data_IF_606307020085
#
_entry.id   IF_606307020085
#
_cell.length_a   1.000
_cell.length_b   1.000
_cell.length_c   1.000
_cell.angle_alpha   90.00
_cell.angle_beta   90.00
_cell.angle_gamma   90.00
#
_symmetry.space_group_name_H-M   'P 1'
#
loop_
_entity.id
_entity.type
_entity.pdbx_description
1 polymer ?
#
# COMPACT_ATOMS: atom_id res chain seq x y z
N UNK A 1 3.85 -12.00 -17.62
CA UNK A 1 2.28 -11.58 -17.35
C UNK A 1 1.50 -11.22 -18.08
N UNK A 2 0.56 -10.89 -18.18
CA UNK A 2 -0.49 -10.32 -18.71
C UNK A 2 -0.90 -9.04 -18.40
N UNK A 3 0.04 -7.51 -18.32
CA UNK A 3 -0.21 -6.95 -17.62
C UNK A 3 0.26 -5.89 -18.56
N UNK A 4 -0.02 -4.54 -18.64
CA UNK A 4 0.98 -3.78 -19.31
C UNK A 4 2.36 -3.04 -18.65
N UNK A 5 2.31 -2.87 -17.19
CA UNK A 5 3.48 -3.06 -16.30
C UNK A 5 3.54 -3.92 -15.20
N UNK A 6 4.64 -4.40 -14.55
CA UNK A 6 4.96 -4.87 -13.64
C UNK A 6 6.43 -5.20 -12.86
N UNK A 7 6.49 -5.36 -11.63
CA UNK A 7 7.60 -6.03 -11.12
C UNK A 7 6.98 -7.15 -9.76
N UNK A 8 8.76 -7.75 -9.84
CA UNK A 8 8.50 -8.80 -8.60
C UNK A 8 9.65 -8.40 -7.79
N UNK A 9 9.68 -8.67 -6.29
CA UNK A 9 10.79 -7.74 -5.68
C UNK A 9 10.48 -8.47 -4.36
N UNK A 10 12.36 -9.05 -4.33
CA UNK A 10 12.01 -9.85 -3.11
C UNK A 10 12.49 -9.09 -1.67
N UNK A 11 11.31 -8.94 -0.87
CA UNK A 11 11.80 -8.09 0.33
C UNK A 11 12.86 -7.80 1.39
N UNK A 12 13.67 -8.89 1.31
CA UNK A 12 15.01 -8.76 2.59
C UNK A 12 15.86 -8.51 1.86
N UNK A 13 16.65 -9.05 0.39
CA UNK A 13 17.57 -8.71 -0.40
C UNK A 13 17.38 -7.48 -1.62
N UNK A 14 16.05 -7.03 -1.66
CA UNK A 14 15.63 -5.83 -2.95
C UNK A 14 16.00 -6.26 -3.94
N UNK A 15 16.48 -7.51 -4.31
CA UNK A 15 16.53 -7.56 -5.59
C UNK A 15 15.36 -7.75 -6.63
N UNK A 16 15.39 -7.20 -7.79
CA UNK A 16 14.45 -7.53 -8.71
C UNK A 16 14.31 -8.68 -9.27
N UNK A 17 13.28 -9.78 -9.01
CA UNK A 17 12.73 -10.90 -9.68
C UNK A 17 12.36 -10.98 -11.12
N UNK A 18 12.06 -9.94 -10.86
CA UNK A 18 11.43 -9.65 -12.67
C UNK A 18 10.82 -8.11 -12.58
N UNK A 19 10.77 -8.23 -14.41
CA UNK A 19 10.30 -6.57 -13.92
C UNK A 19 9.62 -6.57 -15.94
N UNK A 20 8.70 -5.71 -16.34
CA UNK A 20 8.25 -5.27 -17.21
C UNK A 20 7.62 -4.21 -17.30
N UNK A 21 8.57 -3.05 -18.39
CA UNK A 21 7.92 -1.58 -17.92
C UNK A 21 7.12 -0.67 -16.54
N UNK A 22 8.23 -1.38 -15.71
CA UNK A 22 8.72 -0.86 -13.66
C UNK A 22 8.13 0.76 -13.81
N UNK A 23 9.09 1.12 -14.66
CA UNK A 23 8.72 2.78 -14.34
C UNK A 23 8.50 3.47 -15.54
N UNK A 24 7.71 2.57 -16.32
CA UNK A 24 6.30 3.58 -16.70
C UNK A 24 5.31 4.36 -15.73
N UNK A 25 5.02 5.43 -16.64
CA UNK A 25 3.55 5.88 -15.73
C UNK A 25 2.51 5.06 -15.80
N UNK A 26 2.14 4.98 -14.81
CA UNK A 26 0.71 4.50 -14.46
C UNK A 26 -0.05 5.26 -13.43
N UNK A 27 -1.66 5.52 -13.50
CA UNK A 27 -2.89 5.77 -12.66
C UNK A 27 -2.83 4.67 -11.63
N UNK A 28 -1.91 5.14 -10.49
CA UNK A 28 -2.48 4.18 -8.99
C UNK A 28 -3.62 4.08 -8.98
N UNK A 29 -4.72 4.74 -8.95
CA UNK A 29 -6.38 4.65 -8.83
C UNK A 29 -5.68 4.40 -7.02
N UNK A 30 -6.79 3.32 -6.58
CA UNK A 30 -6.54 2.95 -5.08
C UNK A 30 -5.38 2.22 -4.30
N UNK A 31 -4.65 2.10 -5.22
CA UNK A 31 -3.18 2.30 -4.50
C UNK A 31 -2.58 3.37 -4.01
N UNK A 32 -3.21 4.28 -4.33
CA UNK A 32 -2.56 5.62 -3.52
C UNK A 32 -3.20 5.61 -1.95
N UNK A 33 -4.01 4.93 -2.09
CA UNK A 33 -4.86 4.73 -0.52
C UNK A 33 -3.47 3.63 0.66
N UNK A 34 -2.72 3.00 0.12
CA UNK A 34 -1.59 2.82 0.57
C UNK A 34 -0.41 3.96 1.49
N UNK A 35 -0.11 4.80 0.69
CA UNK A 35 -0.36 6.45 1.13
C UNK A 35 -0.64 7.01 1.85
N UNK A 36 -2.37 7.34 1.77
CA UNK A 36 -2.74 7.72 2.52
C UNK A 36 -2.94 6.99 4.16
N UNK A 37 -3.11 5.49 4.18
CA UNK A 37 -2.42 4.62 5.25
C UNK A 37 -0.99 4.75 5.69
N UNK A 38 -0.16 4.87 4.94
CA UNK A 38 1.20 5.36 5.82
C UNK A 38 1.10 6.78 6.33
N UNK A 39 0.53 7.66 6.07
CA UNK A 39 -0.02 8.85 6.76
C UNK A 39 -0.16 8.99 7.73
N UNK A 40 -1.20 7.98 7.78
CA UNK A 40 -1.67 8.41 9.58
C UNK A 40 -1.03 7.00 10.33
N UNK A 41 -0.17 5.99 9.87
CA UNK A 41 0.61 4.96 10.49
C UNK A 41 1.61 5.69 11.23
N UNK A 42 2.79 7.01 10.32
CA UNK A 42 3.46 7.58 10.57
C UNK A 42 3.11 8.60 11.90
N UNK A 43 1.99 9.17 12.19
CA UNK A 43 1.17 9.80 12.93
C UNK A 43 0.78 8.90 14.01
N UNK A 44 0.09 7.94 13.90
CA UNK A 44 0.02 7.04 15.19
C UNK A 44 1.24 6.37 15.79
N UNK A 45 2.33 6.19 14.80
CA UNK A 45 3.24 6.08 15.77
C UNK A 45 4.34 6.78 16.32
N UNK A 46 4.24 7.94 16.21
CA UNK A 46 4.96 9.26 16.77
C UNK A 46 3.74 10.15 17.76
N UNK A 47 2.35 8.94 18.36
CA UNK A 47 1.32 9.39 19.39
C UNK A 47 0.84 10.58 18.91
N UNK A 48 0.95 11.46 17.72
CA UNK A 48 0.52 12.07 17.20
C UNK A 48 -0.83 12.33 16.56
N UNK A 49 -1.71 10.80 16.66
CA UNK A 49 -3.17 10.79 15.95
C UNK A 49 -3.13 9.27 17.39
N UNK A 50 -4.34 9.23 17.66
CA UNK A 50 -4.99 7.60 18.25
C UNK A 50 -5.73 7.36 17.48
N UNK A 51 -6.38 6.09 17.38
CA UNK A 51 -7.17 5.00 16.61
C UNK A 51 -8.32 5.64 16.91
N UNK A 52 -8.77 6.17 18.54
CA UNK A 52 -9.56 6.27 19.17
C UNK A 52 -10.38 8.06 18.85
N UNK A 53 -8.90 9.03 18.70
CA UNK A 53 -9.71 9.88 17.68
C UNK A 53 -10.58 10.26 16.73
N UNK A 54 -11.44 10.82 17.06
CA UNK A 54 -12.57 11.13 15.66
C UNK A 54 -12.92 12.37 15.20
N UNK A 55 -13.22 11.95 13.77
CA UNK A 55 -13.12 12.82 12.91
C UNK A 55 -14.89 13.11 12.28
N UNK A 56 -14.98 14.70 12.50
CA UNK A 56 -16.07 14.84 12.02
C UNK A 56 -16.49 15.24 10.72
N UNK A 57 -17.22 14.29 9.69
CA UNK A 57 -17.23 14.31 8.27
C UNK A 57 -18.09 14.94 7.75
N UNK A 58 -17.12 16.08 6.60
CA UNK A 58 -17.28 17.38 6.57
C UNK A 58 -18.42 16.97 4.95
N UNK A 59 -19.40 17.66 4.46
CA UNK A 59 -20.06 17.62 3.35
C UNK A 59 -18.86 17.06 2.18
N UNK A 60 -18.14 17.27 1.89
CA UNK A 60 -17.10 16.88 1.35
C UNK A 60 -16.82 15.64 0.77
N UNK A 61 -16.41 14.95 2.01
CA UNK A 61 -16.40 13.65 2.43
C UNK A 61 -17.78 12.85 1.91
N UNK A 62 -19.18 13.75 2.93
CA UNK A 62 -19.99 12.53 2.78
C UNK A 62 -20.46 12.50 0.75
N UNK A 63 -20.28 13.90 0.05
CA UNK A 63 -20.90 13.89 -1.04
C UNK A 63 -19.78 12.61 -2.07
N UNK A 64 -18.95 12.10 -1.94
CA UNK A 64 -18.05 11.01 -2.27
C UNK A 64 -18.88 9.88 -1.92
N UNK A 65 -19.52 9.73 -0.76
CA UNK A 65 -20.34 8.51 -0.44
C UNK A 65 -21.49 8.15 -1.36
N UNK A 66 -22.18 9.31 -1.97
CA UNK A 66 -23.06 9.08 -2.89
C UNK A 66 -22.85 9.09 -4.51
N UNK A 67 -21.64 9.41 -4.61
CA UNK A 67 -21.11 9.73 -6.10
C UNK A 67 -20.83 8.73 -6.76
N UNK A 68 -21.41 6.77 -6.28
CA UNK A 68 -21.65 6.00 -6.99
C UNK A 68 -19.68 5.18 -6.79
N UNK A 69 -18.85 5.90 -6.29
CA UNK A 69 -17.75 5.69 -5.94
C UNK A 69 -17.33 4.80 -4.78
N UNK A 70 -16.20 3.41 -4.96
CA UNK A 70 -16.12 2.75 -3.14
C UNK A 70 -16.10 3.51 -2.30
N UNK A 71 -16.94 2.76 -1.21
CA UNK A 71 -17.64 3.87 -0.18
C UNK A 71 -17.43 3.10 1.22
N UNK A 72 -17.22 3.60 2.38
CA UNK A 72 -17.49 3.52 3.51
C UNK A 72 -19.06 3.71 3.92
N UNK A 73 -19.38 4.81 3.28
CA UNK A 73 -20.96 4.76 2.85
C UNK A 73 -21.29 6.05 4.90
N UNK A 74 -20.05 6.82 4.89
CA UNK A 74 -20.37 7.61 6.47
C UNK A 74 -21.26 9.11 5.85
N UNK A 75 -21.51 9.24 7.13
CA UNK A 75 -22.98 10.10 7.36
C UNK A 75 -22.34 11.48 7.06
N UNK A 76 -23.10 12.91 6.87
CA UNK A 76 -22.71 13.99 7.24
C UNK A 76 -22.79 14.33 8.80
N UNK A 77 -21.96 14.99 9.19
CA UNK A 77 -21.75 15.40 10.53
C UNK A 77 -21.80 13.94 12.16
N UNK A 78 -21.50 12.74 11.16
CA UNK A 78 -21.28 11.86 12.05
C UNK A 78 -19.46 12.09 12.32
N UNK A 79 -19.52 12.00 13.92
CA UNK A 79 -17.60 11.49 14.45
C UNK A 79 -17.50 10.10 14.34
N UNK A 80 -16.36 9.74 13.45
CA UNK A 80 -15.82 8.31 13.09
C UNK A 80 -14.53 8.33 13.67
N UNK A 81 -14.21 7.43 14.16
CA UNK A 81 -12.71 7.26 14.71
C UNK A 81 -12.05 6.67 13.36
N UNK A 82 -10.64 7.19 13.96
CA UNK A 82 -9.29 6.89 13.06
C UNK A 82 -9.42 5.66 12.20
N UNK A 83 -9.91 4.61 13.69
CA UNK A 83 -9.55 3.20 13.08
C UNK A 83 -10.71 2.76 12.23
N UNK A 84 -11.81 3.15 12.40
CA UNK A 84 -13.06 2.71 11.45
C UNK A 84 -12.71 3.26 10.02
N UNK A 85 -12.38 4.56 9.87
CA UNK A 85 -12.04 5.30 8.82
C UNK A 85 -10.68 4.47 7.89
N UNK A 86 -9.78 4.04 8.90
CA UNK A 86 -8.59 2.96 8.18
C UNK A 86 -9.01 1.74 7.93
N UNK A 87 -10.28 1.47 8.83
CA UNK A 87 -10.13 0.17 8.02
C UNK A 87 -11.41 0.37 6.72
N UNK A 88 -12.12 0.68 6.75
CA UNK A 88 -13.24 1.84 5.48
C UNK A 88 -12.27 1.85 4.26
N UNK A 89 -11.12 3.03 4.50
CA UNK A 89 -10.13 2.74 3.42
C UNK A 89 -9.39 1.75 2.62
N UNK A 90 -8.60 0.79 3.76
CA UNK A 90 -8.30 -0.72 3.44
C UNK A 90 -8.88 -1.57 2.68
N UNK A 91 -9.91 -1.67 3.83
CA UNK A 91 -11.05 -3.05 3.23
C UNK A 91 -11.85 -2.73 2.26
N UNK A 92 -12.98 -1.29 2.30
CA UNK A 92 -13.36 -1.10 1.86
C UNK A 92 -13.14 -0.54 0.43
N UNK A 93 -11.96 0.05 0.84
CA UNK A 93 -11.35 1.20 -0.33
C UNK A 93 -12.31 2.24 -0.49
N UNK A 94 -13.14 3.07 0.74
CA UNK A 94 -13.62 3.99 0.75
C UNK A 94 -12.67 5.34 0.79
N UNK A 95 -13.43 5.83 -0.72
CA UNK A 95 -13.02 7.34 -0.73
C UNK A 95 -13.74 8.63 -0.03
N UNK A 96 -14.75 8.33 0.52
CA UNK A 96 -15.04 8.80 1.47
C UNK A 96 -14.31 9.06 2.31
N UNK A 97 -14.11 7.49 2.83
CA UNK A 97 -13.29 7.45 4.37
C UNK A 97 -11.69 8.19 4.30
N UNK A 98 -11.33 7.99 2.81
CA UNK A 98 -9.99 9.15 2.63
C UNK A 98 -10.05 10.55 2.67
N UNK A 99 -10.93 10.91 2.11
CA UNK A 99 -11.42 12.57 2.53
C UNK A 99 -11.63 12.84 4.06
N UNK A 100 -12.15 12.40 4.64
CA UNK A 100 -12.80 12.53 6.15
C UNK A 100 -11.33 12.45 6.76
N UNK A 101 -10.18 11.23 6.32
CA UNK A 101 -8.83 10.89 7.84
C UNK A 101 -7.87 12.29 7.04
N UNK A 102 -8.04 12.33 5.12
CA UNK A 102 -6.81 13.81 4.90
C UNK A 102 -7.55 15.21 5.63
N UNK A 103 -8.89 15.48 5.61
CA UNK A 103 -9.31 16.90 6.30
C UNK A 103 -9.16 16.80 7.43
N UNK A 104 -9.49 15.10 8.26
CA UNK A 104 -9.38 15.19 10.06
C UNK A 104 -7.55 15.38 10.25
N UNK A 105 -6.88 15.18 9.40
CA UNK A 105 -5.14 15.21 9.73
C UNK A 105 -4.95 16.53 9.57
N UNK A 106 -4.97 17.29 8.71
CA UNK A 106 -4.18 18.14 7.80
C UNK A 106 -5.18 19.51 7.11
N UNK A 107 -6.55 18.96 7.65
CA UNK A 107 -7.06 20.17 7.66
C UNK A 107 -7.91 20.27 6.01
N UNK A 108 -6.99 19.89 5.23
CA UNK A 108 -7.57 19.86 4.03
C UNK A 108 -6.80 18.67 3.26
N UNK A 109 -7.98 18.38 1.95
CA UNK A 109 -7.30 17.43 1.04
C UNK A 109 -5.88 17.15 0.36
N UNK A 110 -6.06 18.95 0.21
CA UNK A 110 -4.67 19.73 -0.84
C UNK A 110 -3.36 19.70 0.50
N UNK A 111 -3.53 19.74 1.36
CA UNK A 111 -2.75 20.16 2.64
C UNK A 111 -1.77 18.53 2.91
N UNK A 112 -2.92 17.34 2.78
CA UNK A 112 -2.90 15.84 2.90
C UNK A 112 -2.21 15.67 1.92
N UNK A 113 -2.38 15.77 0.50
CA UNK A 113 -1.53 15.88 -0.74
C UNK A 113 -0.10 16.27 -0.46
N UNK A 114 0.02 17.13 -0.05
CA UNK A 114 1.33 17.18 0.13
C UNK A 114 2.74 16.95 1.24
N UNK A 115 1.82 16.68 2.14
CA UNK A 115 2.22 15.44 3.27
C UNK A 115 2.77 14.17 2.36
N UNK A 116 1.92 14.03 1.39
CA UNK A 116 1.55 12.37 0.90
C UNK A 116 3.21 12.89 -0.33
N UNK A 117 3.19 13.70 -1.20
CA UNK A 117 4.45 14.03 -1.43
C UNK A 117 5.95 13.80 -1.21
N UNK A 118 5.85 14.48 0.16
CA UNK A 118 6.77 14.78 0.86
C UNK A 118 7.14 13.37 1.18
N UNK A 119 6.64 12.69 1.58
CA UNK A 119 6.60 11.26 2.17
C UNK A 119 6.83 10.51 0.65
N UNK A 120 6.54 10.66 -0.49
CA UNK A 120 7.01 9.83 -1.57
C UNK A 120 8.13 10.07 -1.75
N UNK A 121 8.79 11.48 -1.75
CA UNK A 121 10.24 11.86 -1.82
C UNK A 121 11.19 11.23 -0.75
N UNK A 122 10.69 11.31 0.61
CA UNK A 122 11.61 10.35 1.78
C UNK A 122 11.45 9.46 1.64
N UNK A 123 10.72 8.63 0.78
CA UNK A 123 11.12 6.94 0.59
C UNK A 123 11.80 6.72 -0.70
N UNK A 124 11.86 7.72 -1.23
CA UNK A 124 12.45 7.19 -3.03
C UNK A 124 11.80 6.71 -3.85
N UNK A 125 10.28 7.36 -4.39
CA UNK A 125 9.05 7.17 -5.06
C UNK A 125 9.63 8.43 -5.87
N UNK A 126 10.59 8.09 -6.85
CA UNK A 126 11.00 9.34 -7.84
C UNK A 126 9.89 9.79 -8.92
N UNK A 127 9.06 8.81 -9.59
CA UNK A 127 7.99 8.21 -10.07
C UNK A 127 6.78 9.19 -9.94
N UNK A 128 7.13 9.10 -8.63
CA UNK A 128 5.32 9.57 -8.06
C UNK A 128 4.55 10.67 -8.26
N UNK A 129 3.42 11.52 -8.25
CA UNK A 129 2.95 12.47 -7.71
C UNK A 129 1.18 12.04 -7.58
N UNK A 130 1.27 12.44 -6.18
CA UNK A 130 -0.01 12.26 -5.39
C UNK A 130 -1.06 14.00 -5.46
N UNK A 131 -2.23 13.71 -6.22
CA UNK A 131 -3.19 15.14 -6.21
C UNK A 131 -4.29 14.85 -5.01
N UNK A 132 -4.54 13.51 -4.70
CA UNK A 132 -5.63 13.44 -3.69
C UNK A 132 -5.51 12.24 -2.88
N UNK A 133 -5.85 11.99 -1.61
CA UNK A 133 -6.09 11.05 -1.21
C UNK A 133 -6.28 9.65 -1.52
N UNK A 134 -7.39 9.71 -1.94
CA UNK A 134 -7.99 8.48 -2.38
C UNK A 134 -7.49 7.53 -4.03
N UNK A 135 -7.01 8.65 -4.91
CA UNK A 135 -6.64 8.29 -5.82
C UNK A 135 -7.83 7.89 -7.59
N UNK A 136 -8.65 8.67 -7.00
CA UNK A 136 -9.60 9.33 -7.63
C UNK A 136 -9.18 9.59 -9.05
N UNK A 137 -9.64 9.71 -9.99
CA UNK A 137 -8.95 10.08 -11.55
C UNK A 137 -8.50 11.71 -11.66
N UNK A 138 -7.40 11.35 -11.52
CA UNK A 138 -6.76 12.96 -12.22
C UNK A 138 -5.53 13.10 -12.98
N UNK A 139 -5.08 13.09 -14.27
CA UNK A 139 -4.21 13.42 -14.89
C UNK A 139 -2.94 13.03 -14.23
N UNK A 140 -2.62 14.00 -13.18
CA UNK A 140 -1.36 14.78 -12.23
C UNK A 140 -1.27 13.59 -11.05
N UNK A 141 -2.36 12.66 -10.93
CA UNK A 141 -2.38 11.67 -10.00
C UNK A 141 -1.81 10.41 -10.60
N UNK A 142 0.23 10.65 -10.84
CA UNK A 142 0.41 9.23 -11.44
C UNK A 142 1.50 8.28 -10.51
N UNK A 143 2.19 7.56 -10.98
CA UNK A 143 3.50 6.79 -10.17
C UNK A 143 3.71 5.56 -11.23
N UNK A 144 4.28 4.93 -10.53
CA UNK A 144 5.13 3.47 -11.13
C UNK A 144 5.17 2.38 -10.73
N UNK A 145 5.13 1.17 -11.49
CA UNK A 145 4.84 0.38 -10.70
C UNK A 145 6.09 -0.22 -9.48
N UNK A 146 7.11 0.55 -9.94
CA UNK A 146 8.77 0.20 -9.16
C UNK A 146 8.16 1.29 -7.33
N UNK A 147 7.91 1.91 -8.10
CA UNK A 147 7.50 3.48 -6.91
C UNK A 147 6.33 2.43 -6.13
N UNK A 148 5.39 1.97 -6.17
CA UNK A 148 4.30 1.20 -5.54
C UNK A 148 4.92 0.57 -4.91
N UNK A 149 6.30 -0.64 -5.64
CA UNK A 149 6.92 -1.67 -5.12
C UNK A 149 7.59 -0.88 -3.62
N UNK A 150 8.09 0.17 -3.63
CA UNK A 150 9.03 0.67 -2.50
C UNK A 150 7.89 1.33 -1.92
N UNK A 151 7.13 1.97 -1.64
CA UNK A 151 6.15 2.45 -0.58
C UNK A 151 5.30 0.96 -0.07
N UNK A 152 5.41 0.02 -0.67
CA UNK A 152 4.56 -1.46 -0.34
C UNK A 152 5.54 -2.40 0.82
N UNK A 153 7.06 -1.95 0.73
CA UNK A 153 7.68 -2.73 1.47
C UNK A 153 8.22 -1.45 2.33
N UNK A 154 7.88 -0.33 2.35
CA UNK A 154 7.80 0.63 3.29
C UNK A 154 6.95 0.36 4.44
N UNK A 155 5.73 0.05 3.62
CA UNK A 155 4.46 0.03 4.59
C UNK A 155 4.80 -1.03 5.56
N UNK A 156 4.88 -2.77 4.95
CA UNK A 156 5.56 -3.22 5.74
C UNK A 156 6.63 -3.33 6.32
N UNK A 157 7.28 -2.75 6.33
CA UNK A 157 8.87 -3.03 7.25
C UNK A 157 8.43 -1.94 8.29
N UNK A 158 8.15 -0.68 8.19
CA UNK A 158 7.82 0.04 9.17
C UNK A 158 6.58 0.33 10.18
N UNK A 159 5.58 -0.77 9.54
CA UNK A 159 4.43 -0.46 10.27
C UNK A 159 3.66 -2.37 10.27
N UNK A 160 5.09 -3.06 11.07
CA UNK A 160 4.24 -4.12 10.64
C UNK A 160 2.54 -4.75 11.45
N UNK A 161 2.39 -3.92 12.64
CA UNK A 161 1.45 -4.36 13.58
C UNK A 161 -0.13 -3.71 12.91
N UNK A 162 0.22 -2.23 12.29
CA UNK A 162 -0.74 -1.84 11.27
C UNK A 162 -1.15 -2.50 9.80
N UNK A 163 0.16 -3.07 9.55
CA UNK A 163 0.21 -3.52 8.53
C UNK A 163 -1.06 -4.95 8.41
N UNK A 164 -1.22 -5.52 9.63
CA UNK A 164 -2.29 -6.94 9.63
C UNK A 164 -3.21 -6.18 9.35
N UNK A 165 -3.95 -4.62 8.97
CA UNK A 165 -5.23 -4.31 8.82
C UNK A 165 -5.22 -4.79 7.25
N UNK A 166 -4.36 -4.99 6.32
CA UNK A 166 -4.26 -5.00 4.86
C UNK A 166 -4.96 -6.85 4.45
N UNK A 167 -4.53 -7.62 5.36
CA UNK A 167 -5.15 -8.71 5.80
C UNK A 167 -6.41 -9.05 6.25
N UNK A 168 -7.03 -8.19 6.76
CA UNK A 168 -8.33 -8.59 7.25
C UNK A 168 -9.66 -8.68 5.84
N UNK A 169 -10.20 -9.25 5.94
CA UNK A 169 -11.22 -10.00 4.75
C UNK A 169 -12.35 -9.34 4.58
N UNK A 170 -12.96 -8.63 6.12
CA UNK A 170 -13.91 -8.20 5.81
C UNK A 170 -14.22 -6.84 7.27
N UNK A 171 -15.08 -5.86 6.72
CA UNK A 171 -14.98 -4.98 7.92
C UNK A 171 -16.72 -4.67 7.80
N UNK A 172 -17.36 -4.34 9.13
CA UNK A 172 -18.46 -4.17 9.32
C UNK A 172 -18.82 -3.08 9.64
N UNK A 173 -18.91 -1.50 8.93
CA UNK A 173 -19.52 -0.17 9.26
C UNK A 173 -21.03 -0.20 10.06
N UNK A 174 -21.03 0.04 11.34
CA UNK A 174 -22.22 0.43 12.21
C UNK A 174 -22.60 2.31 11.78
N UNK A 175 -22.88 2.41 10.70
CA UNK A 175 -23.55 4.02 10.49
C UNK A 175 -24.32 4.38 10.95
N UNK A 176 -24.74 5.11 11.54
CA UNK A 176 -25.80 6.35 11.74
C UNK A 176 -27.15 6.53 10.93
N UNK A 177 -28.23 6.25 11.54
CA UNK A 177 -29.17 6.00 10.87
C UNK A 177 -29.60 5.13 9.85
N UNK A 178 -28.70 4.07 9.76
CA UNK A 178 -28.89 2.77 9.04
C UNK A 178 -28.60 1.90 9.43
N UNK A 179 -28.74 0.40 8.86
CA UNK A 179 -28.02 -1.04 9.14
C UNK A 179 -26.46 -1.02 8.56
N UNK A 180 -25.95 -2.13 9.80
CA UNK A 180 -24.66 -1.46 9.27
C UNK A 180 -24.57 -2.61 8.04
N UNK A 181 -23.47 -1.97 7.72
CA UNK A 181 -23.10 -2.18 5.88
C UNK A 181 -21.80 -3.51 6.31
N UNK A 182 -21.72 -4.01 5.96
CA UNK A 182 -20.55 -5.09 5.68
C UNK A 182 -19.80 -5.31 4.34
N UNK A 183 -18.69 -4.89 4.48
CA UNK A 183 -17.81 -4.79 2.97
C UNK A 183 -17.04 -6.12 2.97
N UNK A 184 -16.55 -6.78 2.10
CA UNK A 184 -15.32 -7.48 1.82
C UNK A 184 -14.11 -6.79 1.46
N UNK A 185 -12.91 -6.95 1.67
CA UNK A 185 -11.66 -6.87 1.39
C UNK A 185 -11.32 -7.08 -0.22
N UNK A 186 -11.47 -5.91 -1.03
CA UNK A 186 -11.56 -5.97 -2.38
C UNK A 186 -10.12 -7.00 -3.06
N UNK A 187 -9.28 -7.27 -2.51
CA UNK A 187 -8.07 -7.63 -3.02
C UNK A 187 -8.65 -9.88 -2.92
N UNK A 188 -8.35 -10.24 -4.33
CA UNK A 188 -8.74 -11.59 -4.20
C UNK A 188 -8.59 -12.50 -3.99
N UNK A 189 -7.00 -12.25 -3.61
CA UNK A 189 -5.96 -13.06 -3.17
C UNK A 189 -5.86 -13.44 -1.75
N UNK A 190 -6.38 -12.54 -1.00
CA UNK A 190 -6.49 -12.86 0.20
C UNK A 190 -7.77 -14.18 0.33
N UNK A 191 -8.63 -14.38 -0.26
CA UNK A 191 -9.37 -15.35 -0.20
C UNK A 191 -9.31 -16.96 -0.58
N UNK A 192 -8.03 -17.29 -1.03
CA UNK A 192 -7.13 -18.35 -2.09
C UNK A 192 -5.96 -19.03 -0.95
N UNK A 193 -5.92 -18.79 0.37
CA UNK A 193 -5.11 -19.01 1.21
C UNK A 193 -3.85 -20.03 0.65
N UNK A 194 -2.79 -18.68 0.21
CA UNK A 194 -1.88 -18.87 -0.85
C UNK A 194 -0.60 -18.33 0.44
N UNK A 195 -0.63 -17.62 1.40
CA UNK A 195 0.05 -16.66 2.16
C UNK A 195 0.05 -15.59 1.65
N UNK A 196 -0.87 -14.73 0.85
CA UNK A 196 -0.73 -13.79 0.99
C UNK A 196 -1.50 -13.07 2.05
N UNK A 197 -1.17 -11.79 1.52
CA UNK A 197 -1.34 -11.16 3.46
C UNK A 197 -1.82 -9.83 3.23
N UNK A 198 -2.05 -8.92 1.80
CA UNK A 198 -1.29 -7.95 1.41
C UNK A 198 -2.19 -7.81 0.10
N UNK A 199 -1.64 -6.55 -1.06
CA UNK A 199 -1.85 -5.15 -0.18
C UNK A 199 -3.61 -4.27 -0.62
N UNK A 200 -3.23 -3.80 -1.98
CA UNK A 200 -3.99 -3.20 -2.31
C UNK A 200 -4.91 -3.22 -3.85
N UNK A 201 -5.36 -3.16 -4.38
CA UNK A 201 -6.39 -3.16 -5.81
C UNK A 201 -6.63 -1.50 -6.27
N UNK A 202 -6.24 -1.69 -7.43
CA UNK A 202 -6.91 -0.23 -8.19
C UNK A 202 -7.65 -0.70 -9.30
N UNK A 203 -8.45 0.25 -9.66
CA UNK A 203 -9.22 0.32 -10.72
C UNK A 203 -9.63 1.56 -11.23
N UNK A 204 -9.01 2.41 -12.38
CA UNK A 204 -9.46 3.02 -13.51
C UNK A 204 -9.77 3.16 -15.01
N UNK A 205 -10.81 3.27 -15.51
CA UNK A 205 -11.07 2.67 -16.97
C UNK A 205 -9.90 2.90 -17.92
N UNK A 206 -8.91 4.22 -17.44
CA UNK A 206 -8.27 4.33 -18.06
C UNK A 206 -6.83 3.84 -18.24
N UNK A 207 -6.57 3.01 -16.92
CA UNK A 207 -5.64 2.05 -17.02
C UNK A 207 -5.69 0.60 -16.28
N UNK A 208 -7.17 0.72 -16.00
CA UNK A 208 -8.33 -0.86 -16.03
C UNK A 208 -7.15 -1.46 -14.82
N UNK A 209 -7.35 -2.78 -14.71
CA UNK A 209 -7.21 -3.32 -12.85
C UNK A 209 -5.59 -3.64 -12.58
N UNK A 210 -5.17 -2.97 -11.03
CA UNK A 210 -4.00 -3.16 -10.98
C UNK A 210 -4.39 -4.06 -9.21
N UNK A 211 -3.16 -4.40 -8.88
CA UNK A 211 -2.72 -4.95 -7.91
C UNK A 211 -1.45 -5.03 -7.50
N UNK A 212 -1.37 -4.42 -6.25
CA UNK A 212 -0.03 -4.21 -5.25
C UNK A 212 -0.48 -5.61 -4.29
N UNK A 213 0.47 -6.19 -4.30
CA UNK A 213 0.39 -7.77 -3.49
C UNK A 213 1.80 -8.48 -2.82
N UNK A 214 1.66 -8.98 -1.99
CA UNK A 214 2.68 -9.66 -1.36
C UNK A 214 2.11 -11.35 -0.54
N UNK A 215 3.23 -12.21 -0.69
CA UNK A 215 3.21 -13.46 -0.33
C UNK A 215 4.23 -13.88 1.20
N UNK A 216 3.94 -14.26 1.81
CA UNK A 216 4.79 -14.75 2.20
C UNK A 216 4.66 -16.53 3.01
N UNK A 217 5.66 -17.31 2.80
CA UNK A 217 5.48 -18.38 2.69
C UNK A 217 6.80 -18.64 3.81
N UNK A 218 6.87 -19.12 4.74
CA UNK A 218 8.33 -19.79 6.53
C UNK A 218 8.94 -17.84 6.47
N UNK A 219 9.90 -18.02 6.34
CA UNK A 219 10.21 -16.36 6.29
C UNK A 219 10.96 -15.64 5.41
N UNK A 220 10.75 -16.25 3.66
CA UNK A 220 10.78 -15.31 2.80
C UNK A 220 9.16 -14.60 2.37
N UNK A 221 9.35 -13.70 1.98
CA UNK A 221 8.22 -12.66 1.41
C UNK A 221 8.53 -11.85 0.50
N UNK A 222 8.40 -11.89 -0.77
CA UNK A 222 8.06 -10.96 -1.95
C UNK A 222 6.71 -10.06 -2.23
N UNK A 223 7.02 -9.12 -3.07
CA UNK A 223 6.07 -8.10 -3.35
C UNK A 223 6.03 -8.34 -4.67
N UNK A 224 4.80 -7.97 -4.97
CA UNK A 224 4.41 -8.12 -6.55
C UNK A 224 3.58 -7.02 -6.79
N UNK A 225 3.68 -5.80 -8.07
CA UNK A 225 2.95 -4.74 -8.33
C UNK A 225 3.02 -5.03 -10.03
N UNK A 226 1.54 -4.83 -10.23
CA UNK A 226 1.30 -5.21 -11.84
C UNK A 226 0.16 -4.29 -12.01
N UNK A 227 -0.36 -3.43 -13.58
CA UNK A 227 -1.15 -2.25 -14.14
C UNK A 227 -1.35 -2.80 -15.00
N UNK A 228 -2.93 -2.43 -15.67
CA UNK A 228 -3.11 -2.52 -17.18
C UNK A 228 -3.70 -4.18 -17.31
N UNK A 229 -4.04 -4.44 -16.07
CA UNK A 229 -4.49 -5.70 -16.14
C UNK A 229 -5.88 -5.79 -17.34
N UNK A 230 -6.02 -6.30 -18.34
CA UNK A 230 -7.81 -6.14 -19.11
C UNK A 230 -9.33 -6.58 -17.95
N UNK A 231 -9.14 -7.37 -17.08
CA UNK A 231 -9.93 -7.86 -16.42
C UNK A 231 -9.46 -8.04 -15.18
N UNK A 232 -10.58 -7.79 -14.01
CA UNK A 232 -10.35 -9.00 -12.34
C UNK A 232 -9.68 -10.19 -12.63
N UNK A 233 -10.37 -10.95 -13.17
CA UNK A 233 -10.13 -11.93 -13.53
C UNK A 233 -8.77 -12.66 -13.73
N UNK A 234 -7.93 -11.56 -14.83
CA UNK A 234 -6.41 -11.32 -14.95
C UNK A 234 -5.84 -11.17 -14.20
N UNK A 235 -6.21 -9.88 -13.39
CA UNK A 235 -5.80 -9.12 -12.75
C UNK A 235 -5.08 -10.02 -11.19
N UNK A 236 -6.14 -11.22 -10.74
CA UNK A 236 -6.22 -12.16 -9.99
C UNK A 236 -5.12 -13.20 -10.18
N UNK A 237 -4.84 -13.92 -11.43
CA UNK A 237 -4.26 -15.16 -11.73
C UNK A 237 -3.33 -14.77 -12.57
N UNK A 238 -3.03 -13.78 -12.92
CA UNK A 238 -1.45 -13.43 -13.13
C UNK A 238 -0.55 -12.53 -12.11
N UNK A 239 -1.04 -11.65 -11.24
CA UNK A 239 -0.70 -11.18 -9.89
C UNK A 239 -0.36 -13.02 -8.83
N UNK A 240 -0.97 -13.73 -9.12
CA UNK A 240 -0.76 -15.07 -8.24
C UNK A 240 0.38 -15.66 -8.96
N UNK A 241 0.19 -16.10 -10.12
CA UNK A 241 1.09 -16.44 -11.03
C UNK A 241 2.40 -15.66 -10.77
N UNK A 242 2.92 -14.85 -10.93
CA UNK A 242 4.09 -13.45 -10.71
C UNK A 242 4.27 -13.96 -9.27
N UNK A 243 3.79 -13.85 -8.23
CA UNK A 243 4.02 -14.30 -6.72
C UNK A 243 4.67 -15.81 -6.70
N UNK A 244 3.54 -16.49 -7.30
CA UNK A 244 4.56 -18.48 -6.96
C UNK A 244 5.71 -18.38 -8.13
N UNK A 245 5.86 -17.58 -9.15
CA UNK A 245 7.28 -17.69 -10.05
C UNK A 245 8.31 -17.56 -9.41
N UNK A 246 8.25 -16.11 -8.25
CA UNK A 246 9.21 -16.08 -7.33
C UNK A 246 9.35 -16.99 -6.27
N UNK A 247 8.73 -17.57 -5.85
CA UNK A 247 9.10 -18.84 -4.76
C UNK A 247 9.41 -19.90 -5.40
N UNK A 248 9.95 -20.09 -6.89
CA UNK A 248 9.57 -21.33 -7.10
C UNK A 248 10.94 -21.19 -7.87
N UNK A 249 11.03 -20.37 -8.60
CA UNK A 249 12.70 -20.23 -9.23
C UNK A 249 13.49 -18.91 -8.48
N UNK A 250 13.15 -18.47 -7.30
CA UNK A 250 14.20 -18.25 -6.62
C UNK A 250 14.51 -18.67 -5.31
N UNK A 251 16.02 -18.40 -4.60
CA UNK A 251 15.51 -18.35 -2.96
C UNK A 251 16.42 -17.36 -2.81
N UNK A 252 15.99 -17.22 -1.23
CA UNK A 252 16.87 -16.07 -0.41
C UNK A 252 17.63 -16.62 -0.01
N UNK A 253 19.11 -16.40 0.29
CA UNK A 253 20.04 -16.79 1.18
C UNK A 253 20.45 -15.83 2.46
N UNK A 254 20.41 -16.72 3.78
CA UNK A 254 21.16 -14.99 4.64
C UNK A 254 22.88 -15.18 4.60
N UNK A 255 23.35 -14.43 4.07
CA UNK A 255 24.81 -14.65 3.57
C UNK A 255 25.42 -14.76 5.23
N UNK A 256 25.39 -13.82 5.66
CA UNK A 256 25.52 -12.87 7.31
C UNK A 256 24.68 -12.59 8.25
N UNK A 257 24.79 -12.79 9.69
CA UNK A 257 23.74 -11.44 10.29
C UNK A 257 24.63 -10.58 10.41
N UNK A 258 24.01 -9.30 10.70
CA UNK A 258 24.57 -7.83 10.86
C UNK A 258 25.18 -8.10 12.13
N UNK A 259 26.43 -7.39 12.05
CA UNK A 259 27.55 -7.59 13.18
C UNK A 259 28.41 -8.36 13.16
N UNK A 260 27.74 -9.49 12.64
CA UNK A 260 29.17 -11.02 12.60
C UNK A 260 30.40 -10.48 11.40
N UNK A 261 31.01 -10.84 12.09
CA UNK A 261 32.45 -10.85 11.06
C UNK A 261 32.02 -12.19 10.24
N UNK A 262 31.93 -11.87 8.88
CA UNK A 262 32.48 -12.49 7.76
C UNK A 262 33.86 -13.16 7.62
N UNK A 263 34.80 -12.18 7.17
CA UNK A 263 36.13 -12.01 7.41
C UNK A 263 36.85 -11.31 7.88
N UNK A 264 38.36 -11.39 7.92
CA UNK A 264 39.53 -10.29 8.45
C UNK A 264 40.49 -10.25 6.93
N UNK A 265 40.19 -8.61 6.86
CA UNK A 265 41.29 -8.27 5.84
C UNK A 265 42.48 -7.61 6.20
N UNK A 266 43.42 -8.34 6.16
CA UNK A 266 45.13 -7.52 6.07
C UNK A 266 45.04 -6.03 5.78
N UNK A 267 45.39 -4.82 6.87
CA UNK A 267 45.52 -3.43 6.36
C UNK A 267 46.88 -3.19 6.14
N UNK A 268 47.13 -2.34 5.22
CA UNK A 268 48.11 -1.58 5.11
C UNK A 268 48.42 -0.20 5.54
N UNK A 269 49.38 0.05 6.51
CA UNK A 269 49.73 1.22 7.06
C UNK A 269 48.49 1.59 8.25
N UNK A 270 47.45 0.74 8.44
CA UNK A 270 46.55 1.03 9.19
C UNK A 270 46.49 1.18 10.51
N UNK A 271 46.04 1.54 11.66
CA UNK A 271 46.11 1.49 13.07
C UNK A 271 46.39 0.08 13.62
N UNK A 272 45.76 -1.03 12.48
CA UNK A 272 45.38 -2.12 13.60
C UNK A 272 46.05 -3.27 12.11
N UNK A 273 46.41 -4.05 12.13
CA UNK A 273 47.27 -4.80 11.00
C UNK A 273 45.74 -6.08 10.07
N UNK A 274 44.68 -6.02 10.93
CA UNK A 274 43.31 -6.38 10.34
C UNK A 274 42.25 -5.54 10.49
N UNK A 275 41.77 -5.75 9.61
CA UNK A 275 39.72 -5.18 9.94
C UNK A 275 38.77 -6.17 9.41
N UNK A 276 37.72 -6.22 10.38
CA UNK A 276 36.79 -7.26 10.14
C UNK A 276 35.65 -6.63 9.50
N UNK A 277 35.52 -7.52 8.27
CA UNK A 277 34.17 -7.42 7.30
C UNK A 277 33.09 -8.06 7.63
#
# INVERSE_FOLDING_TARGET
>A
IQARTGILVDYHSDEVLYELDPDAKIYPASMTKIMTAIIAFDLLKKNKLSLDDKFIISENAWRLSQAGYSSMFIMINDEVSVENLLKGIIIASGNDACVALAEGIAGSESNFSDMMNEKAVEIGMTSTNFTNSSGINDPDNVSSARDIAIMSKYLIKNYPIFYELFAEKTFTWDRTGGEPIKQGNRNPLLYKNVGVDGIKTGYLAVEKYSLASTMKKNDRRVIAVASGFNTKKLRSSESLKLLNWGFRNTNTFEISKTGKTVFELDTWLGTSNKIKA
#
